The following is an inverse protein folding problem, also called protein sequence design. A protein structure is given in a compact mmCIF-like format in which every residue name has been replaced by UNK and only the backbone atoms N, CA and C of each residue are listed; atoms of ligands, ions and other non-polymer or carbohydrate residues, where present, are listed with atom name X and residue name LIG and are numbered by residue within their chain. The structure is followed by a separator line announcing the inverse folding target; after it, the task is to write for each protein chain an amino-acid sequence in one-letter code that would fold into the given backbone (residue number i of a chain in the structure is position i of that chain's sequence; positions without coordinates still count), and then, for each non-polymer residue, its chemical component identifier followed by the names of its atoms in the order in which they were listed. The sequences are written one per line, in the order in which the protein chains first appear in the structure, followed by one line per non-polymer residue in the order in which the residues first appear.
data_IF_296368069363
#
_entry.id   IF_296368069363
#
_cell.length_a   1.000
_cell.length_b   1.000
_cell.length_c   1.000
_cell.angle_alpha   90.00
_cell.angle_beta   90.00
_cell.angle_gamma   90.00
#
_symmetry.space_group_name_H-M   'P 1'
#
loop_
_entity.id
_entity.type
_entity.pdbx_description
1 polymer ?
#
# COMPACT_ATOMS: atom_id res chain seq x y z
N UNK A 1 9.05 21.99 -7.76
CA UNK A 1 8.58 21.12 -6.86
C UNK A 1 7.31 21.46 -5.19
N UNK A 2 7.50 22.73 -5.47
CA UNK A 2 7.04 23.20 -4.21
C UNK A 2 5.13 23.50 -4.58
N UNK A 3 4.49 24.10 -5.64
CA UNK A 3 3.53 24.12 -6.08
C UNK A 3 3.08 22.71 -6.26
N UNK A 4 3.42 21.59 -6.56
CA UNK A 4 3.20 20.05 -6.97
C UNK A 4 2.65 19.73 -5.79
N UNK A 5 4.18 19.92 -4.68
CA UNK A 5 3.76 19.12 -3.67
C UNK A 5 2.53 19.66 -2.89
N UNK A 6 2.00 21.39 -2.71
CA UNK A 6 0.95 22.07 -2.53
C UNK A 6 -0.36 21.52 -2.95
N UNK A 7 -0.45 21.05 -4.60
CA UNK A 7 -1.58 20.92 -5.05
C UNK A 7 -1.89 19.18 -4.89
N UNK A 8 -0.67 18.40 -4.83
CA UNK A 8 -0.98 16.88 -3.82
C UNK A 8 -1.62 17.11 -2.67
N UNK A 9 -1.00 17.58 -2.10
CA UNK A 9 -1.43 17.64 -0.32
C UNK A 9 -2.86 18.25 -0.23
N UNK A 10 -3.48 19.47 -0.99
CA UNK A 10 -4.67 20.15 -1.16
C UNK A 10 -5.89 19.03 -0.95
N UNK A 11 -5.42 17.96 -3.02
CA UNK A 11 -6.46 17.54 -3.46
C UNK A 11 -6.30 16.12 -2.35
N UNK A 12 -5.81 15.49 -1.85
CA UNK A 12 -5.61 14.24 -1.07
C UNK A 12 -5.04 14.37 0.44
N UNK A 13 -5.43 15.38 1.10
CA UNK A 13 -5.27 15.17 2.26
C UNK A 13 -6.40 14.72 3.74
N UNK A 14 -7.56 14.80 2.61
CA UNK A 14 -8.96 14.18 3.37
C UNK A 14 -8.93 12.71 3.01
N UNK A 15 -8.27 12.09 1.82
CA UNK A 15 -8.02 10.75 1.61
C UNK A 15 -7.29 9.95 2.46
N UNK A 16 -6.06 10.88 2.98
CA UNK A 16 -4.90 10.38 3.61
C UNK A 16 -5.28 10.32 4.78
N UNK A 17 -5.84 11.04 5.26
CA UNK A 17 -6.48 11.39 6.54
C UNK A 17 -7.63 10.33 6.92
N UNK A 18 -8.79 9.90 6.03
CA UNK A 18 -9.27 9.06 6.62
C UNK A 18 -9.12 7.83 6.59
N UNK A 19 -7.93 7.38 5.48
CA UNK A 19 -7.15 6.17 5.49
C UNK A 19 -6.93 5.75 6.59
N UNK A 20 -5.46 6.72 7.55
CA UNK A 20 -4.88 6.58 8.76
C UNK A 20 -6.18 6.28 9.92
N UNK A 21 -7.28 7.06 9.70
CA UNK A 21 -8.10 7.23 10.86
C UNK A 21 -8.40 6.06 10.56
N UNK A 22 -9.06 5.04 9.93
CA UNK A 22 -9.49 3.96 9.80
C UNK A 22 -8.49 3.03 10.00
N UNK A 23 -7.24 3.03 9.88
CA UNK A 23 -6.21 2.10 9.65
C UNK A 23 -6.07 2.06 11.26
N UNK A 24 -5.89 3.37 12.24
CA UNK A 24 -5.34 3.58 13.50
C UNK A 24 -6.46 3.42 14.63
N UNK A 25 -7.58 3.80 13.94
CA UNK A 25 -8.68 4.11 15.19
C UNK A 25 -8.49 4.78 16.06
N UNK A 26 -7.44 5.81 16.01
CA UNK A 26 -6.97 7.30 16.61
C UNK A 26 -6.48 8.18 16.10
N UNK A 27 -7.09 9.16 16.61
CA UNK A 27 -7.11 10.71 15.98
C UNK A 27 -5.74 11.00 15.69
N UNK A 28 -5.28 11.07 17.00
CA UNK A 28 -3.62 11.64 16.98
C UNK A 28 -2.92 10.83 16.02
N UNK A 29 -2.65 9.58 16.71
CA UNK A 29 -1.65 8.55 15.48
C UNK A 29 -2.44 8.54 14.33
N UNK A 30 -3.70 9.29 13.71
CA UNK A 30 -3.73 9.23 12.60
C UNK A 30 -3.21 10.93 11.47
N UNK A 31 -3.47 11.60 12.91
CA UNK A 31 -2.59 13.17 12.25
C UNK A 31 -1.09 12.99 12.36
N UNK A 32 -0.43 11.93 12.81
CA UNK A 32 1.34 12.01 12.68
C UNK A 32 1.63 11.20 11.71
N UNK A 33 1.01 10.04 11.59
CA UNK A 33 0.71 9.35 9.90
C UNK A 33 0.87 10.19 9.06
N UNK A 34 -0.30 11.25 8.82
CA UNK A 34 -0.62 12.13 8.03
C UNK A 34 0.88 13.19 7.51
N UNK A 35 1.85 13.52 8.90
CA UNK A 35 2.58 14.18 8.47
C UNK A 35 3.71 13.49 8.01
N UNK A 36 3.77 12.11 8.58
CA UNK A 36 5.10 11.24 7.81
C UNK A 36 4.86 11.06 6.33
N UNK A 37 3.81 10.72 5.78
CA UNK A 37 3.27 10.75 4.56
C UNK A 37 3.58 11.80 3.82
N UNK A 38 2.78 12.89 4.13
CA UNK A 38 3.76 14.26 3.59
C UNK A 38 5.05 14.77 3.81
N UNK A 39 6.10 14.38 4.73
CA UNK A 39 7.29 14.14 4.75
C UNK A 39 7.65 13.34 3.73
N UNK A 40 7.87 11.71 3.46
CA UNK A 40 7.94 11.58 2.24
C UNK A 40 7.50 11.91 1.20
N UNK A 41 6.08 12.02 1.18
CA UNK A 41 6.13 12.95 -0.61
C UNK A 41 6.74 13.99 -0.81
N UNK A 42 7.57 14.95 0.18
CA UNK A 42 7.93 16.06 -0.35
C UNK A 42 9.58 15.47 -1.20
N UNK A 43 10.12 14.53 -0.02
CA UNK A 43 11.49 13.87 -0.42
C UNK A 43 11.24 13.23 -2.29
N UNK A 44 9.80 12.53 -2.28
CA UNK A 44 9.81 12.13 -3.36
C UNK A 44 9.17 12.80 -4.28
N UNK A 45 8.85 13.84 -4.74
CA UNK A 45 7.83 14.66 -5.17
C UNK A 45 8.24 14.88 -6.71
N UNK A 46 9.65 15.20 -6.56
CA UNK A 46 10.07 14.95 -8.14
C UNK A 46 9.76 13.29 -9.22
N UNK A 47 9.49 12.39 -8.59
CA UNK A 47 9.15 11.35 -9.09
C UNK A 47 8.00 10.78 -9.24
N UNK A 48 7.08 11.33 -8.55
CA UNK A 48 5.45 10.66 -8.35
C UNK A 48 4.61 11.99 -9.37
N UNK A 49 4.66 11.03 -10.50
CA UNK A 49 3.93 11.35 -11.62
C UNK A 49 1.99 11.64 -11.22
N UNK A 50 1.82 13.00 -11.70
CA UNK A 50 0.35 13.20 -11.38
C UNK A 50 -0.82 11.67 -11.51
N UNK A 51 -1.47 11.37 -12.10
CA UNK A 51 -1.62 10.08 -12.10
C UNK A 51 -1.32 8.73 -11.55
N UNK A 52 -0.58 9.00 -11.05
CA UNK A 52 0.08 7.67 -9.27
C UNK A 52 -0.28 8.65 -8.75
N UNK A 53 0.12 9.38 -8.66
CA UNK A 53 0.13 10.43 -7.15
C UNK A 53 -1.40 10.08 -6.21
N UNK A 54 -2.42 9.78 -6.62
CA UNK A 54 -3.57 9.04 -5.50
C UNK A 54 -2.69 7.86 -5.23
N UNK A 55 -2.25 7.08 -5.78
CA UNK A 55 -2.16 5.58 -5.47
C UNK A 55 -0.75 5.61 -4.23
N UNK A 56 0.21 6.38 -4.77
CA UNK A 56 1.40 6.67 -4.11
C UNK A 56 1.06 6.97 -3.01
N UNK A 57 0.46 7.88 -2.74
CA UNK A 57 -0.20 8.55 -1.66
C UNK A 57 -0.87 7.41 -0.38
N UNK A 58 -1.99 6.78 -1.15
CA UNK A 58 -2.65 5.92 -0.32
C UNK A 58 -1.90 4.65 0.15
N UNK A 59 -0.70 4.16 -0.65
CA UNK A 59 0.38 3.00 -0.59
C UNK A 59 1.56 3.82 0.80
N UNK A 60 1.84 4.93 0.40
CA UNK A 60 2.31 5.32 1.94
C UNK A 60 1.97 5.80 2.80
N UNK A 61 0.63 5.98 2.88
CA UNK A 61 -0.48 6.26 4.06
C UNK A 61 -0.47 4.51 4.74
N UNK A 62 -0.63 3.68 3.98
CA UNK A 62 -1.00 2.26 4.41
C UNK A 62 -0.04 1.60 5.09
N UNK A 63 1.74 1.81 4.91
CA UNK A 63 2.93 1.46 5.15
C UNK A 63 3.34 2.03 6.59
N UNK A 64 2.55 3.65 6.42
CA UNK A 64 3.42 4.55 7.82
C UNK A 64 1.86 3.62 9.02
N UNK A 65 0.80 3.78 8.70
CA UNK A 65 0.21 2.92 9.62
C UNK A 65 0.26 1.56 9.64
N UNK A 66 0.72 0.44 9.35
CA UNK A 66 1.45 -0.76 9.70
C UNK A 66 2.36 -1.05 10.01
N UNK A 67 3.50 0.34 9.99
CA UNK A 67 4.73 0.21 10.98
C UNK A 67 4.23 0.46 11.92
N UNK A 68 3.18 1.88 12.32
CA UNK A 68 2.31 2.03 13.53
C UNK A 68 1.82 1.03 14.90
N UNK A 69 1.16 0.41 13.46
CA UNK A 69 0.59 -1.00 14.28
C UNK A 69 1.53 -1.70 14.74
N UNK A 70 2.65 -2.30 13.91
CA UNK A 70 3.58 -3.26 14.17
C UNK A 70 4.34 -2.81 15.76
N UNK A 71 5.05 -1.90 15.98
CA UNK A 71 4.98 -0.65 16.83
C UNK A 71 4.21 -1.08 18.41
N UNK A 72 2.59 -0.68 18.34
CA UNK A 72 2.22 -1.01 18.78
C UNK A 72 1.94 -2.70 19.52
N UNK A 73 1.75 -3.34 18.74
CA UNK A 73 2.01 -4.84 18.79
C UNK A 73 3.50 -5.29 19.42
N UNK A 74 4.46 -4.71 19.30
CA UNK A 74 5.61 -4.61 19.86
C UNK A 74 5.45 -4.05 21.48
N UNK A 75 4.99 -3.17 21.77
CA UNK A 75 4.33 -2.52 22.77
C UNK A 75 3.59 -3.58 23.88
N UNK A 76 2.83 -3.83 22.90
CA UNK A 76 1.36 -4.07 23.29
C UNK A 76 2.01 -6.40 23.82
N UNK A 77 2.85 -6.30 23.36
CA UNK A 77 3.93 -7.67 24.05
C UNK A 77 3.61 -7.75 25.67
N UNK A 78 3.73 -6.22 26.17
CA UNK A 78 3.22 -5.82 27.56
C UNK A 78 1.21 -5.93 28.30
N UNK A 79 0.62 -5.45 27.03
CA UNK A 79 -1.12 -5.48 27.25
C UNK A 79 -1.99 -5.59 26.11
N UNK A 80 -2.69 -6.65 26.28
CA UNK A 80 -3.66 -7.16 25.20
C UNK A 80 -4.44 -6.53 24.87
N UNK A 81 -5.12 -6.15 23.69
CA UNK A 81 -6.62 -5.88 22.60
C UNK A 81 -6.98 -4.71 22.40
N UNK A 82 -6.86 -4.66 21.10
CA UNK A 82 -8.31 -4.46 20.34
C UNK A 82 -8.49 -4.49 18.74
N UNK A 83 -8.73 -5.47 18.65
CA UNK A 83 -9.50 -5.47 17.10
C UNK A 83 -10.52 -5.03 17.10
N UNK A 84 -10.88 -4.32 16.03
CA UNK A 84 -12.37 -3.53 15.25
C UNK A 84 -11.97 -3.26 13.79
N UNK A 85 -12.42 -4.42 12.74
CA UNK A 85 -13.37 -3.85 11.74
C UNK A 85 -14.01 -2.80 11.84
N UNK A 86 -14.04 -2.40 10.47
CA UNK A 86 -15.35 -1.50 10.35
C UNK A 86 -15.33 -1.06 8.34
N UNK A 87 -16.04 -1.59 8.10
CA UNK A 87 -15.96 -1.62 6.86
C UNK A 87 -16.95 -0.49 6.43
N UNK A 88 -17.16 1.06 5.39
CA UNK A 88 -17.43 1.56 4.96
C UNK A 88 -17.73 2.07 3.68
N UNK A 89 -18.58 1.34 3.06
CA UNK A 89 -18.34 1.35 1.10
C UNK A 89 -19.04 2.16 0.76
N UNK A 90 -18.40 2.83 -0.60
CA UNK A 90 -19.16 4.27 -1.44
C UNK A 90 -20.02 2.92 -2.57
N UNK A 91 -21.03 2.95 -3.24
CA UNK A 91 -21.75 1.68 -3.86
C UNK A 91 -20.95 2.28 -5.35
N UNK A 92 -20.99 2.94 -5.89
CA UNK A 92 -20.61 3.62 -7.20
C UNK A 92 -18.80 3.16 -7.26
N UNK A 93 -17.96 3.01 -6.50
CA UNK A 93 -16.47 2.73 -6.12
C UNK A 93 -16.50 1.23 -6.15
N UNK A 94 -17.51 0.54 -5.30
CA UNK A 94 -17.81 -0.58 -4.96
C UNK A 94 -17.98 -1.72 -6.14
N UNK A 95 -18.55 -1.25 -7.27
CA UNK A 95 -18.32 -2.08 -8.57
C UNK A 95 -17.36 -1.93 -9.61
N UNK A 96 -17.12 -0.69 -10.18
CA UNK A 96 -15.83 0.03 -10.09
C UNK A 96 -14.27 -1.04 -9.87
N UNK A 97 -14.28 -1.36 -8.05
CA UNK A 97 -13.49 -1.96 -7.44
C UNK A 97 -13.77 -3.38 -7.15
N UNK A 98 -14.66 -3.89 -7.74
CA UNK A 98 -15.13 -5.33 -7.79
C UNK A 98 -14.74 -6.18 -8.91
N UNK A 99 -14.64 -5.30 -10.45
CA UNK A 99 -14.33 -5.75 -11.58
C UNK A 99 -12.97 -5.46 -11.60
N UNK A 100 -12.58 -4.66 -10.87
CA UNK A 100 -10.60 -4.32 -11.27
C UNK A 100 -9.98 -5.66 -10.16
N UNK A 101 -10.66 -5.41 -9.08
CA UNK A 101 -10.09 -6.89 -8.15
C UNK A 101 -10.69 -7.92 -8.80
N UNK A 102 -11.32 -8.50 -9.29
CA UNK A 102 -11.93 -9.57 -10.05
C UNK A 102 -10.73 -10.00 -10.84
N UNK A 103 -10.11 -8.82 -11.90
CA UNK A 103 -8.86 -8.96 -13.12
C UNK A 103 -7.80 -9.04 -12.29
N UNK A 104 -7.63 -8.37 -11.00
CA UNK A 104 -6.16 -8.46 -10.31
C UNK A 104 -5.96 -9.79 -9.44
N UNK A 105 -6.94 -10.82 -9.03
CA UNK A 105 -7.23 -11.86 -8.34
C UNK A 105 -7.21 -13.13 -9.32
N UNK A 106 -7.96 -12.97 -10.62
CA UNK A 106 -7.37 -13.41 -11.87
C UNK A 106 -5.93 -13.34 -12.42
N UNK A 107 -5.15 -12.67 -12.78
CA UNK A 107 -3.57 -12.21 -12.96
C UNK A 107 -2.35 -12.55 -11.94
N UNK A 108 -3.20 -12.71 -10.32
CA UNK A 108 -2.76 -13.26 -9.59
C UNK A 108 -2.79 -14.79 -9.84
N UNK A 109 -3.52 -15.55 -9.78
CA UNK A 109 -3.90 -16.38 -10.12
C UNK A 109 -3.23 -17.39 -11.36
N UNK A 110 -2.81 -16.53 -11.97
CA UNK A 110 -2.20 -17.12 -12.93
C UNK A 110 -0.12 -17.31 -13.24
N UNK A 111 -0.04 -16.31 -11.72
CA UNK A 111 1.55 -16.15 -11.49
C UNK A 111 1.72 -17.45 -10.61
N UNK A 112 2.97 -17.75 -11.24
CA UNK A 112 3.72 -19.16 -10.76
C UNK A 112 4.50 -18.66 -9.18
N UNK A 113 4.64 -19.23 -7.98
CA UNK A 113 5.28 -18.69 -7.39
C UNK A 113 7.05 -19.32 -7.48
N UNK A 114 7.84 -18.11 -7.03
CA UNK A 114 7.31 -17.05 -5.64
C UNK A 114 6.87 -15.76 -6.34
N UNK A 115 6.61 -15.94 -7.47
CA UNK A 115 6.48 -14.37 -8.45
C UNK A 115 5.13 -13.59 -7.64
N UNK A 116 3.63 -14.56 -7.25
CA UNK A 116 2.57 -14.34 -6.99
C UNK A 116 2.57 -13.87 -5.52
N UNK A 117 3.18 -15.12 -4.71
CA UNK A 117 3.65 -14.40 -3.28
C UNK A 117 4.46 -13.08 -3.23
N UNK A 118 5.50 -12.66 -4.19
CA UNK A 118 6.14 -11.58 -3.99
C UNK A 118 5.53 -10.36 -4.44
N UNK A 119 4.66 -10.43 -5.40
CA UNK A 119 3.48 -9.20 -5.69
C UNK A 119 2.54 -9.15 -4.17
N UNK A 120 2.12 -9.91 -3.42
CA UNK A 120 1.25 -10.15 -2.70
C UNK A 120 1.74 -9.54 -1.44
N UNK A 121 2.83 -10.13 -1.20
CA UNK A 121 3.98 -9.49 0.16
C UNK A 121 4.68 -7.90 -0.47
N UNK A 122 4.80 -7.95 -1.34
CA UNK A 122 5.67 -6.58 -1.29
C UNK A 122 4.63 -5.31 -1.69
N UNK A 123 3.66 -5.50 -2.73
CA UNK A 123 2.82 -4.34 -3.32
C UNK A 123 1.27 -4.64 -2.60
N UNK A 124 0.44 -5.31 -2.37
CA UNK A 124 -0.07 -5.48 -1.10
C UNK A 124 -0.26 -5.71 0.16
N UNK A 125 0.46 -6.12 0.82
CA UNK A 125 0.87 -6.20 2.27
C UNK A 125 2.22 -5.53 2.60
N UNK A 126 3.00 -5.00 1.37
CA UNK A 126 4.02 -3.88 1.68
C UNK A 126 4.59 -4.61 2.78
N UNK A 127 5.56 -5.34 2.57
CA UNK A 127 6.50 -6.05 3.45
C UNK A 127 7.66 -5.55 2.98
N UNK A 128 8.60 -5.36 3.99
CA UNK A 128 9.79 -4.89 3.86
C UNK A 128 10.59 -5.77 2.58
N UNK A 129 11.80 -5.43 1.99
CA UNK A 129 12.24 -6.57 1.23
C UNK A 129 12.96 -7.55 1.91
N UNK A 130 13.55 -7.48 3.47
CA UNK A 130 14.18 -8.01 4.40
C UNK A 130 12.96 -9.23 4.95
N UNK A 131 11.94 -8.94 5.37
CA UNK A 131 10.90 -9.58 6.13
C UNK A 131 10.23 -10.58 4.87
N UNK A 132 10.12 -9.99 3.57
CA UNK A 132 10.13 -11.18 2.53
C UNK A 132 11.08 -11.93 2.08
N UNK A 133 12.33 -11.90 2.06
CA UNK A 133 13.87 -12.41 1.71
C UNK A 133 13.42 -13.61 3.20
N UNK A 134 13.46 -13.05 4.24
CA UNK A 134 13.07 -14.19 5.17
C UNK A 134 12.14 -15.07 5.21
N UNK A 135 10.50 -14.80 4.48
CA UNK A 135 9.85 -15.45 4.78
C UNK A 135 9.65 -16.14 3.60
N UNK A 136 10.21 -16.21 2.32
CA UNK A 136 10.45 -16.72 0.71
C UNK A 136 11.80 -17.68 1.16
N UNK A 137 12.97 -17.79 2.10
CA UNK A 137 14.06 -18.25 2.14
C UNK A 137 14.44 -17.44 0.68
N UNK A 138 14.89 -16.91 0.21
CA UNK A 138 15.23 -15.83 -0.64
C UNK A 138 16.40 -15.01 -0.18
N UNK A 139 17.32 -14.34 -0.99
CA UNK A 139 18.40 -13.17 -0.52
C UNK A 139 17.37 -12.34 -1.22
N UNK A 140 17.81 -10.85 -0.37
CA UNK A 140 17.55 -9.52 -0.50
C UNK A 140 17.56 -9.47 -2.16
N UNK A 141 18.57 -9.56 -2.52
CA UNK A 141 18.72 -8.89 -3.68
C UNK A 141 18.05 -9.97 -4.89
N UNK A 142 17.67 -11.48 -4.32
CA UNK A 142 16.48 -12.24 -5.26
C UNK A 142 15.21 -11.69 -4.95
N UNK A 143 14.94 -10.76 -4.13
CA UNK A 143 13.98 -10.45 -3.85
C UNK A 143 13.69 -9.03 -4.67
N UNK A 144 14.34 -8.50 -5.13
CA UNK A 144 14.26 -7.17 -5.75
C UNK A 144 14.53 -7.62 -7.27
N UNK A 145 14.92 -8.66 -7.63
CA UNK A 145 14.91 -8.68 -9.13
C UNK A 145 13.50 -9.52 -9.35
N UNK A 146 13.38 -10.54 -8.55
CA UNK A 146 12.16 -11.52 -8.56
C UNK A 146 10.74 -10.28 -8.81
N UNK A 147 10.85 -9.16 -7.86
CA UNK A 147 9.60 -8.57 -7.91
C UNK A 147 9.52 -7.43 -8.87
N UNK A 148 10.62 -7.27 -9.69
CA UNK A 148 10.73 -6.42 -10.44
C UNK A 148 10.31 -7.29 -11.89
N UNK A 149 10.75 -8.59 -12.10
CA UNK A 149 9.86 -9.62 -13.07
C UNK A 149 8.01 -9.87 -12.43
N UNK A 150 8.18 -10.34 -11.45
CA UNK A 150 7.13 -10.08 -10.97
C UNK A 150 5.68 -9.26 -11.57
N UNK A 151 6.35 -7.77 -11.26
CA UNK A 151 5.57 -6.72 -11.81
C UNK A 151 5.45 -6.57 -13.61
N UNK A 152 6.40 -7.08 -14.07
CA UNK A 152 6.38 -7.65 -15.55
C UNK A 152 5.24 -8.33 -16.13
N UNK A 153 5.06 -9.62 -15.46
CA UNK A 153 4.35 -10.48 -15.45
C UNK A 153 3.11 -9.89 -15.32
N UNK A 154 2.88 -9.24 -14.22
CA UNK A 154 1.38 -8.79 -13.63
C UNK A 154 1.01 -7.91 -14.71
N UNK A 155 1.98 -7.44 -15.67
CA UNK A 155 1.31 -6.26 -16.43
C UNK A 155 1.01 -6.58 -17.69
N UNK A 156 2.06 -7.67 -17.93
CA UNK A 156 2.03 -8.45 -19.28
C UNK A 156 0.17 -9.56 -19.31
N UNK A 157 -0.08 -9.21 -17.82
CA UNK A 157 -1.26 -10.12 -17.44
C UNK A 157 -2.91 -9.29 -18.14
N UNK A 158 -2.26 -8.05 -17.03
CA UNK A 158 -3.44 -7.11 -17.18
C UNK A 158 -3.48 -6.21 -18.47
N UNK A 159 -2.62 -6.52 -19.40
CA UNK A 159 -2.74 -5.71 -20.82
C UNK A 159 -3.33 -6.26 -21.68
N UNK A 160 -3.94 -7.43 -21.20
CA UNK A 160 -5.11 -8.53 -22.16
C UNK A 160 -6.61 -8.13 -21.76
N UNK A 161 -6.68 -7.28 -20.66
CA UNK A 161 -7.74 -6.64 -20.28
C UNK A 161 -8.68 -5.51 -20.62
N UNK A 162 -9.69 -6.08 -21.56
CA UNK A 162 -10.14 -4.29 -21.69
C UNK A 162 -11.06 -4.01 -20.54
N UNK A 163 -10.76 -2.63 -20.15
CA UNK A 163 -11.39 -2.26 -19.19
C UNK A 163 -12.62 -0.77 -19.34
#
# INVERSE_FOLDING_TARGET
MEFQYRTYVNQYQRLVYSKALHMLGNSTEAEDACQEVYERLWKHISKVEDHHAKAWLLHVTRNVCIDLLRKRTDTQALDEELVCERSDGNPSNALANSQLSHWLTHALSKMKEPYKSLIQMAEIQQQSVKTIAQHLGLSENQVKVYSHRARQQLRALLQGVDL
#
